data_IF_244798929625
#
_entry.id   IF_244798929625
#
_cell.length_a   1.000
_cell.length_b   1.000
_cell.length_c   1.000
_cell.angle_alpha   90.00
_cell.angle_beta   90.00
_cell.angle_gamma   90.00
#
_symmetry.space_group_name_H-M   'P 1'
#
loop_
_entity.id
_entity.type
_entity.pdbx_description
1 polymer ?
#
# COMPACT_ATOMS: atom_id res chain seq x y z
N UNK A 1 11.30 3.82 5.46
CA UNK A 1 10.40 4.76 4.54
C UNK A 1 11.36 5.76 3.74
N UNK A 2 10.72 5.50 2.16
CA UNK A 2 11.79 6.27 1.33
C UNK A 2 11.83 7.62 1.27
N UNK A 3 13.08 8.32 1.31
CA UNK A 3 12.67 9.70 0.76
C UNK A 3 12.21 10.22 -0.59
N UNK A 4 11.04 10.93 -0.89
CA UNK A 4 10.59 11.19 -1.80
C UNK A 4 9.93 12.45 -2.45
N UNK A 5 10.63 13.62 -1.57
CA UNK A 5 9.95 15.29 -1.41
C UNK A 5 9.72 15.89 -2.54
N UNK A 6 10.02 15.18 -3.88
CA UNK A 6 11.00 16.13 -5.02
C UNK A 6 10.05 15.40 -6.49
N UNK A 7 9.52 13.94 -5.76
CA UNK A 7 8.94 13.52 -7.12
C UNK A 7 7.73 13.51 -7.47
N UNK A 8 6.84 13.43 -8.52
CA UNK A 8 5.50 13.17 -8.64
C UNK A 8 5.07 11.91 -7.74
N UNK A 9 4.47 11.63 -6.99
CA UNK A 9 3.88 10.84 -6.19
C UNK A 9 3.30 9.22 -7.01
N UNK A 10 2.83 9.76 -8.20
CA UNK A 10 1.87 8.81 -9.09
C UNK A 10 3.09 7.99 -9.91
N UNK A 11 4.28 8.48 -10.01
CA UNK A 11 5.25 7.92 -10.59
C UNK A 11 6.03 7.01 -9.99
N UNK A 12 5.44 6.66 -8.24
CA UNK A 12 6.42 5.59 -7.59
C UNK A 12 5.04 4.43 -7.34
N UNK A 13 5.18 3.12 -7.63
CA UNK A 13 4.04 2.19 -7.88
C UNK A 13 4.69 1.53 -6.21
N UNK A 14 4.57 2.31 -5.47
CA UNK A 14 4.63 1.83 -4.00
C UNK A 14 3.04 1.89 -3.61
N UNK A 15 2.18 0.89 -3.60
CA UNK A 15 0.56 0.97 -2.89
C UNK A 15 -0.04 -0.68 -2.34
N UNK A 16 -0.87 -0.43 -1.84
CA UNK A 16 -1.22 -2.06 -1.18
C UNK A 16 -1.91 -2.52 -2.50
N UNK A 17 -2.21 -4.16 -2.67
CA UNK A 17 -3.51 -4.55 -3.43
C UNK A 17 -4.09 -5.33 -2.42
N UNK A 18 -5.50 -5.32 -2.28
CA UNK A 18 -5.71 -6.40 -2.07
C UNK A 18 -6.40 -7.85 -2.39
N UNK A 19 -6.22 -8.98 -2.16
CA UNK A 19 -6.68 -10.19 -2.67
C UNK A 19 -8.31 -10.37 -2.42
N UNK A 20 -9.07 -9.98 -3.23
CA UNK A 20 -10.27 -10.14 -2.22
C UNK A 20 -10.81 -11.81 -2.00
N UNK A 21 -10.28 -12.52 -2.60
CA UNK A 21 -11.01 -13.73 -2.40
C UNK A 21 -10.27 -14.32 -0.91
N UNK A 22 -8.83 -14.02 -0.43
CA UNK A 22 -8.84 -14.30 0.43
C UNK A 22 -8.86 -13.10 2.03
N UNK A 23 -9.31 -11.90 1.60
CA UNK A 23 -10.31 -11.10 2.47
C UNK A 23 -11.35 -11.27 3.44
N UNK A 24 -11.36 -11.72 4.33
CA UNK A 24 -12.02 -11.68 5.44
C UNK A 24 -12.86 -10.65 5.94
N UNK A 25 -12.89 -9.60 5.21
CA UNK A 25 -13.59 -8.31 5.54
C UNK A 25 -13.43 -7.59 7.07
N UNK A 26 -12.42 -8.17 8.19
CA UNK A 26 -11.73 -8.09 9.45
C UNK A 26 -11.44 -6.54 9.87
N UNK A 27 -11.53 -5.40 8.59
CA UNK A 27 -11.32 -4.51 8.69
C UNK A 27 -9.72 -3.46 9.76
N UNK A 28 -9.31 -4.47 9.54
CA UNK A 28 -7.95 -4.53 10.48
C UNK A 28 -6.59 -3.19 9.82
N UNK A 29 -7.12 -3.80 7.96
CA UNK A 29 -6.13 -2.42 7.34
C UNK A 29 -6.47 -1.16 7.73
N UNK A 30 -7.95 -0.73 7.65
CA UNK A 30 -8.53 0.44 7.54
C UNK A 30 -8.05 1.29 9.10
N UNK A 31 -8.08 0.49 10.40
CA UNK A 31 -7.89 1.00 11.74
C UNK A 31 -5.98 0.89 11.81
N UNK A 32 -5.71 0.28 10.98
CA UNK A 32 -4.05 0.38 11.25
C UNK A 32 -3.65 1.38 10.13
N UNK A 33 -4.10 2.35 9.22
CA UNK A 33 -3.86 2.96 8.34
C UNK A 33 -4.37 4.33 8.49
N UNK A 34 -3.33 4.97 9.06
CA UNK A 34 -3.47 6.24 9.10
C UNK A 34 -3.72 7.79 8.20
N UNK A 35 -3.42 6.62 6.99
CA UNK A 35 -3.23 7.78 5.68
C UNK A 35 -4.79 7.61 5.01
N UNK A 36 -5.53 6.93 5.55
CA UNK A 36 -6.88 6.47 5.03
C UNK A 36 -6.83 5.68 3.76
N UNK A 37 -5.62 5.30 3.32
CA UNK A 37 -5.56 4.05 1.70
C UNK A 37 -6.92 3.26 1.72
N UNK A 38 -7.41 2.83 2.77
CA UNK A 38 -8.62 1.44 2.59
C UNK A 38 -10.25 1.87 2.76
N UNK A 39 -11.26 1.17 2.53
CA UNK A 39 -12.03 1.34 2.27
C UNK A 39 -12.85 -0.05 2.47
N UNK A 40 -13.94 -0.43 3.70
CA UNK A 40 -14.78 -1.54 3.71
C UNK A 40 -16.30 -1.29 3.17
N UNK A 41 -16.03 -1.93 1.78
CA UNK A 41 -17.37 -2.18 1.23
C UNK A 41 -17.90 -3.32 1.23
N UNK A 42 -19.11 -3.81 1.37
CA UNK A 42 -19.95 -5.42 1.02
C UNK A 42 -18.93 -6.59 2.05
N UNK A 43 -18.25 -6.42 3.31
CA UNK A 43 -17.05 -7.06 3.98
C UNK A 43 -16.43 -7.15 3.25
N UNK A 44 -15.58 -6.72 2.35
CA UNK A 44 -14.60 -6.46 1.69
C UNK A 44 -13.41 -5.27 1.51
N UNK A 45 -12.78 -5.47 1.65
CA UNK A 45 -11.78 -4.34 1.75
C UNK A 45 -11.12 -3.97 0.83
N UNK A 46 -11.32 -2.76 0.10
CA UNK A 46 -10.84 -2.19 -1.11
C UNK A 46 -9.60 -0.64 -1.10
N UNK A 47 -8.73 -0.74 -1.88
CA UNK A 47 -7.81 -0.05 -1.72
C UNK A 47 -8.53 1.33 -2.87
N UNK A 48 -9.03 2.60 -1.58
CA UNK A 48 -9.52 3.17 -2.24
C UNK A 48 -8.79 4.71 -2.35
N UNK A 49 -7.45 4.78 -1.72
CA UNK A 49 -6.58 6.01 -2.10
C UNK A 49 -5.10 4.96 -1.99
N UNK A 50 -4.59 4.74 -3.25
CA UNK A 50 -3.45 4.17 -3.51
C UNK A 50 -1.96 5.07 -2.63
N UNK A 51 -2.58 6.27 -3.51
CA UNK A 51 -1.35 7.15 -3.51
C UNK A 51 -0.85 7.58 -2.37
N UNK A 52 -1.73 7.49 -1.03
CA UNK A 52 -1.43 8.12 -0.20
C UNK A 52 -1.11 6.98 0.76
N UNK A 53 -0.64 5.88 0.68
CA UNK A 53 0.23 4.90 1.02
C UNK A 53 1.50 5.98 1.10
N UNK A 54 1.96 5.75 2.20
CA UNK A 54 3.44 6.19 2.08
C UNK A 54 4.91 5.06 2.07
N UNK A 55 5.26 6.02 0.96
CA UNK A 55 6.30 4.71 0.16
C UNK A 55 7.10 4.37 1.32
N UNK A 56 7.37 2.88 1.13
CA UNK A 56 8.20 1.84 1.73
C UNK A 56 7.34 1.67 3.35
N UNK A 57 6.37 1.77 3.12
CA UNK A 57 5.52 1.24 4.41
C UNK A 57 4.46 0.13 3.62
N UNK A 58 4.26 -1.09 4.87
CA UNK A 58 4.16 -2.04 4.65
C UNK A 58 3.52 -2.68 5.90
N UNK A 59 3.22 -2.53 6.96
CA UNK A 59 2.67 -2.57 8.15
C UNK A 59 1.47 -3.35 8.06
N UNK A 60 0.00 -2.53 6.85
CA UNK A 60 -0.76 -3.32 7.08
C UNK A 60 -0.61 -4.68 5.84
N UNK A 61 0.45 -4.89 5.57
CA UNK A 61 0.54 -6.63 4.64
C UNK A 61 0.71 -7.12 6.10
N UNK A 62 1.55 -7.18 6.69
CA UNK A 62 1.50 -7.51 7.97
C UNK A 62 0.85 -7.90 9.00
N UNK A 63 0.12 -6.96 9.04
CA UNK A 63 -0.99 -6.88 10.13
C UNK A 63 -2.37 -7.70 9.64
N UNK A 64 -2.26 -7.80 8.39
CA UNK A 64 -3.56 -8.91 7.77
C UNK A 64 -3.28 -10.56 8.24
N UNK A 65 -4.37 -10.51 9.09
CA UNK A 65 -4.23 -12.13 9.04
C UNK A 65 -4.69 -13.20 8.39
N UNK A 66 -4.93 -12.73 6.97
CA UNK A 66 -5.48 -13.61 5.91
C UNK A 66 -3.95 -13.57 5.20
N UNK A 67 -3.42 -12.21 5.26
CA UNK A 67 -2.15 -12.07 4.56
C UNK A 67 -2.59 -11.94 3.09
N UNK A 68 -3.66 -10.97 2.64
CA UNK A 68 -4.53 -10.93 1.60
C UNK A 68 -4.20 -9.47 0.87
N UNK A 69 -2.99 -8.59 2.09
CA UNK A 69 -2.11 -7.43 1.35
C UNK A 69 -1.22 -7.31 0.84
N UNK A 70 -0.74 -7.30 -0.31
CA UNK A 70 0.18 -7.44 -1.25
C UNK A 70 1.01 -6.07 -1.57
N UNK A 71 2.32 -5.78 -1.70
CA UNK A 71 3.38 -4.81 -2.00
C UNK A 71 3.97 -5.01 -3.02
N UNK A 72 4.49 -3.90 -3.84
CA UNK A 72 5.37 -4.53 -5.03
C UNK A 72 6.85 -4.60 -4.82
N UNK A 73 7.74 -4.92 -5.12
CA UNK A 73 9.04 -5.91 -4.97
C UNK A 73 9.96 -4.28 -4.35
N UNK A 74 10.14 -3.86 -3.32
CA UNK A 74 10.74 -2.78 -2.95
C UNK A 74 12.19 -2.62 -3.45
N UNK A 75 12.48 -3.58 -3.86
CA UNK A 75 13.96 -3.77 -4.85
C UNK A 75 13.93 -2.40 -6.04
N UNK A 76 13.13 -3.41 -6.49
CA UNK A 76 12.66 -2.66 -7.89
C UNK A 76 12.05 -1.40 -7.69
N UNK A 77 10.87 -0.81 -6.81
CA UNK A 77 11.02 0.32 -6.48
C UNK A 77 11.96 1.85 -5.78
N UNK A 78 13.09 0.80 -5.20
CA UNK A 78 14.35 1.53 -5.00
C UNK A 78 15.30 1.97 -6.60
N UNK A 79 14.95 1.14 -7.15
CA UNK A 79 15.91 1.26 -8.55
C UNK A 79 15.42 2.33 -9.28
N UNK A 80 13.69 2.30 -9.31
CA UNK A 80 13.09 3.55 -10.19
C UNK A 80 13.34 4.92 -9.42
N UNK A 81 13.16 4.63 -8.24
CA UNK A 81 13.17 5.97 -7.33
C UNK A 81 14.43 6.91 -8.02
N UNK A 82 15.87 5.76 -8.24
CA UNK A 82 17.02 6.28 -8.14
C UNK A 82 16.86 6.74 -9.80
N UNK A 83 16.40 6.45 -10.48
CA UNK A 83 16.43 6.34 -11.95
C UNK A 83 15.47 7.96 -12.12
N UNK A 84 14.61 8.28 -11.44
CA UNK A 84 13.64 9.19 -11.35
C UNK A 84 14.22 10.78 -10.83
N UNK A 85 15.04 10.47 -9.55
CA UNK A 85 15.83 11.64 -9.26
C UNK A 85 17.26 12.16 -9.98
N UNK A 86 17.97 11.39 -11.22
CA UNK A 86 18.38 12.30 -12.13
C UNK A 86 17.85 12.88 -13.20
#
# INVERSE_FOLDING_TARGET
>A
MIKTNMLDRKKIPWYPTVDEERCSGCGICVQYCPQGVYMLEESVSHVASPYECVVGCSNCEKECPEGAISFPDIREVRKLILELKK
#
